data_IF_665301455678
#
_entry.id   IF_665301455678
#
_cell.length_a   1.000
_cell.length_b   1.000
_cell.length_c   1.000
_cell.angle_alpha   90.00
_cell.angle_beta   90.00
_cell.angle_gamma   90.00
#
_symmetry.space_group_name_H-M   'P 1'
#
loop_
_entity.id
_entity.type
_entity.pdbx_description
1 polymer ?
#
# COMPACT_ATOMS: atom_id res chain seq x y z
N UNK A 1 27.00 34.88 -40.24
CA UNK A 1 27.20 33.21 -39.48
C UNK A 1 26.64 33.21 -38.68
N UNK A 2 25.78 32.75 -37.98
CA UNK A 2 24.94 32.93 -36.34
C UNK A 2 25.62 31.84 -35.89
N UNK A 3 26.31 31.77 -34.78
CA UNK A 3 26.73 30.20 -34.21
C UNK A 3 25.23 30.03 -33.20
N UNK A 4 24.75 29.28 -33.76
CA UNK A 4 23.83 28.66 -32.84
C UNK A 4 24.23 27.30 -31.86
N UNK A 5 24.56 27.88 -30.70
CA UNK A 5 24.63 27.43 -29.49
C UNK A 5 23.54 27.62 -28.77
N UNK A 6 22.40 26.79 -29.45
CA UNK A 6 21.05 26.01 -29.12
C UNK A 6 20.53 24.88 -28.45
N UNK A 7 20.95 24.83 -27.50
CA UNK A 7 19.97 23.55 -26.37
C UNK A 7 20.91 22.13 -26.92
N UNK A 8 22.06 22.19 -26.59
CA UNK A 8 22.66 21.24 -25.70
C UNK A 8 21.35 20.77 -24.72
N UNK A 9 20.51 20.34 -25.03
CA UNK A 9 19.92 19.50 -23.34
C UNK A 9 20.39 19.06 -22.41
N UNK A 10 20.76 19.55 -21.80
CA UNK A 10 20.87 18.74 -20.25
C UNK A 10 20.12 18.31 -19.99
N UNK A 11 20.40 16.98 -20.61
CA UNK A 11 19.48 15.90 -20.48
C UNK A 11 19.83 15.15 -18.93
N UNK A 12 19.64 15.92 -17.86
CA UNK A 12 19.95 15.45 -16.64
C UNK A 12 19.44 13.74 -16.50
N UNK A 13 20.16 12.53 -16.80
CA UNK A 13 20.51 11.46 -16.88
C UNK A 13 20.02 11.29 -15.06
N UNK A 14 18.77 11.03 -14.70
CA UNK A 14 18.55 10.73 -13.55
C UNK A 14 18.98 9.73 -13.04
N UNK A 15 20.21 9.47 -12.17
CA UNK A 15 20.85 7.88 -11.72
C UNK A 15 19.40 7.08 -11.43
N UNK A 16 19.83 5.84 -12.04
CA UNK A 16 19.07 4.70 -12.20
C UNK A 16 18.49 4.30 -10.61
N UNK A 17 17.64 4.43 -10.27
CA UNK A 17 17.11 4.41 -8.65
C UNK A 17 15.82 4.80 -8.37
N UNK A 18 16.05 4.82 -7.26
CA UNK A 18 14.90 5.98 -6.73
C UNK A 18 14.62 7.17 -7.41
N UNK A 19 15.53 8.36 -7.63
CA UNK A 19 15.19 9.27 -8.58
C UNK A 19 14.75 9.12 -9.58
N UNK A 20 15.45 8.14 -10.06
CA UNK A 20 14.70 8.39 -11.91
C UNK A 20 13.39 7.40 -11.74
N UNK A 21 13.03 6.52 -11.16
CA UNK A 21 11.94 5.65 -10.78
C UNK A 21 10.49 6.29 -10.25
N UNK A 22 10.67 7.13 -8.87
CA UNK A 22 9.97 8.15 -8.74
C UNK A 22 9.21 9.36 -9.78
N UNK A 23 10.60 9.89 -10.41
CA UNK A 23 9.93 11.09 -11.64
C UNK A 23 9.31 10.41 -12.58
N UNK A 24 9.52 9.15 -13.02
CA UNK A 24 8.61 8.49 -14.08
C UNK A 24 7.11 8.58 -13.68
N UNK A 25 7.41 7.85 -12.50
CA UNK A 25 6.02 7.40 -11.78
C UNK A 25 5.22 9.50 -12.04
N UNK A 26 5.93 10.03 -11.21
CA UNK A 26 5.29 11.68 -11.06
C UNK A 26 4.95 12.00 -12.56
N UNK A 27 5.66 11.91 -13.00
CA UNK A 27 6.25 12.19 -14.83
C UNK A 27 4.19 12.27 -15.40
N UNK A 28 3.59 10.70 -14.95
CA UNK A 28 2.36 10.20 -15.43
C UNK A 28 1.14 11.08 -15.26
N UNK A 29 0.64 12.11 -15.69
CA UNK A 29 -0.48 13.41 -15.76
C UNK A 29 -1.86 12.42 -14.76
N UNK A 30 -1.68 10.87 -15.66
CA UNK A 30 -3.20 10.40 -15.77
C UNK A 30 -3.06 9.47 -14.43
N UNK A 31 -1.45 9.74 -14.15
CA UNK A 31 -1.32 8.21 -12.60
C UNK A 31 -1.84 6.96 -12.66
N UNK A 32 -2.13 7.01 -13.84
CA UNK A 32 -1.71 5.02 -14.40
C UNK A 32 -0.16 4.19 -14.14
N UNK A 33 0.54 5.66 -13.66
CA UNK A 33 1.93 3.99 -13.21
C UNK A 33 1.98 4.36 -11.67
N UNK A 34 1.19 5.07 -11.17
CA UNK A 34 0.75 5.02 -9.53
C UNK A 34 1.12 3.28 -9.54
N UNK A 35 2.02 2.35 -9.31
CA UNK A 35 1.81 1.25 -9.50
C UNK A 35 2.78 0.96 -8.17
N UNK A 36 2.24 -0.12 -7.05
CA UNK A 36 3.21 -0.12 -5.74
C UNK A 36 2.95 -2.13 -5.63
N UNK A 37 3.77 -2.55 -5.06
CA UNK A 37 3.66 -3.72 -4.33
C UNK A 37 2.59 -3.43 -3.13
N UNK A 38 1.38 -4.78 -3.22
CA UNK A 38 0.49 -4.35 -1.69
C UNK A 38 1.14 -5.10 -0.52
N UNK A 39 2.00 -6.35 -0.87
CA UNK A 39 2.51 -7.56 0.34
C UNK A 39 1.69 -7.99 0.91
N UNK A 40 0.31 -8.51 -0.32
CA UNK A 40 -0.73 -9.27 0.74
C UNK A 40 -0.04 -10.65 1.69
N UNK A 41 0.60 -11.19 1.06
CA UNK A 41 1.66 -12.59 2.26
C UNK A 41 1.83 -11.47 3.36
N UNK A 42 2.48 -10.52 3.51
CA UNK A 42 2.93 -9.62 4.99
C UNK A 42 2.06 -9.32 5.02
N UNK A 43 0.93 -8.62 4.97
CA UNK A 43 -0.33 -8.11 5.48
C UNK A 43 -1.21 -8.99 5.99
N UNK A 44 -1.15 -10.19 5.41
CA UNK A 44 -2.13 -11.43 6.08
C UNK A 44 -1.39 -11.86 7.19
N UNK A 45 -0.14 -12.56 7.54
CA UNK A 45 0.84 -12.47 8.38
C UNK A 45 1.31 -11.73 9.21
N UNK A 46 0.57 -10.07 9.25
CA UNK A 46 0.58 -9.14 10.32
C UNK A 46 -1.04 -9.41 11.21
N UNK A 47 -2.48 -9.46 10.08
CA UNK A 47 -3.30 -9.61 10.74
C UNK A 47 -3.77 -11.26 11.36
N UNK A 48 -2.77 -12.10 10.63
CA UNK A 48 -2.68 -13.11 12.30
C UNK A 48 -2.25 -13.04 13.14
N UNK A 49 -0.65 -12.57 12.97
CA UNK A 49 -0.68 -12.34 14.39
C UNK A 49 -1.13 -10.97 15.96
N UNK A 50 -1.84 -9.77 15.19
CA UNK A 50 -2.32 -8.79 16.26
C UNK A 50 -3.31 -10.39 16.49
N UNK A 51 -4.36 -10.26 15.92
CA UNK A 51 -5.57 -12.13 16.41
C UNK A 51 -5.10 -12.53 17.11
N UNK A 52 -3.95 -12.85 16.97
CA UNK A 52 -3.55 -14.20 17.95
C UNK A 52 -3.06 -13.33 19.12
N UNK A 53 -2.29 -12.63 19.07
CA UNK A 53 -1.72 -11.70 20.46
C UNK A 53 -3.47 -11.45 20.91
N UNK A 54 -4.36 -10.89 20.03
CA UNK A 54 -5.86 -10.50 20.99
C UNK A 54 -6.43 -12.02 21.70
N UNK A 55 -6.14 -13.13 20.83
CA UNK A 55 -6.50 -14.16 21.72
C UNK A 55 -6.18 -14.15 22.95
N UNK A 56 -5.09 -14.73 22.94
CA UNK A 56 -3.73 -14.53 23.84
C UNK A 56 -4.53 -13.09 25.02
N UNK A 57 -4.47 -12.00 24.83
CA UNK A 57 -4.50 -11.38 25.72
C UNK A 57 -6.42 -11.69 26.35
N UNK A 58 -7.33 -12.15 25.25
CA UNK A 58 -8.49 -12.58 26.08
C UNK A 58 -8.27 -12.84 26.82
N UNK A 59 -7.52 -14.50 26.51
CA UNK A 59 -7.22 -15.60 27.63
C UNK A 59 -6.70 -14.96 29.25
N UNK A 60 -5.69 -14.05 29.12
CA UNK A 60 -5.41 -13.55 30.44
C UNK A 60 -6.63 -12.90 30.77
N UNK A 61 -7.46 -11.84 30.44
CA UNK A 61 -8.11 -11.10 30.55
C UNK A 61 -9.18 -12.46 31.43
N UNK A 62 -9.73 -13.28 30.81
CA UNK A 62 -10.55 -13.76 31.37
C UNK A 62 -10.10 -14.71 32.82
N UNK A 63 -8.83 -15.16 32.57
CA UNK A 63 -7.87 -15.93 34.18
C UNK A 63 -8.24 -14.75 35.32
N UNK A 64 -8.13 -13.18 35.56
CA UNK A 64 -7.93 -12.27 36.07
C UNK A 64 -9.99 -12.22 36.12
N UNK A 65 -11.14 -12.41 35.36
CA UNK A 65 -12.34 -12.10 35.72
C UNK A 65 -13.02 -14.29 36.15
N UNK A 66 -12.35 -15.27 36.04
CA UNK A 66 -12.38 -16.16 36.81
C UNK A 66 -11.86 -16.13 38.09
N UNK A 67 -10.99 -15.77 38.95
CA UNK A 67 -10.26 -16.01 39.80
C UNK A 67 -11.45 -14.66 40.73
N UNK A 68 -11.87 -13.72 39.92
CA UNK A 68 -12.84 -12.38 40.55
C UNK A 68 -13.64 -13.19 41.32
N UNK A 69 -14.62 -14.15 40.81
CA UNK A 69 -15.89 -15.17 40.76
C UNK A 69 -15.27 -15.35 42.59
N UNK A 70 -14.59 -16.30 43.04
CA UNK A 70 -14.33 -16.33 44.23
C UNK A 70 -13.40 -15.14 45.35
N UNK A 71 -12.98 -14.25 44.73
CA UNK A 71 -12.55 -13.14 45.34
C UNK A 71 -13.37 -12.49 46.49
N UNK A 72 -12.61 -11.66 47.10
CA UNK A 72 -13.19 -11.14 48.58
C UNK A 72 -14.06 -9.80 47.79
N UNK A 73 -14.58 -9.23 48.62
CA UNK A 73 -15.69 -8.11 47.95
C UNK A 73 -15.12 -6.57 47.71
N UNK A 74 -13.99 -6.44 48.25
CA UNK A 74 -12.83 -5.19 47.39
C UNK A 74 -12.73 -5.56 45.86
N UNK A 75 -12.43 -6.90 45.56
CA UNK A 75 -12.17 -6.82 44.73
C UNK A 75 -12.76 -6.89 43.21
N UNK A 76 -14.12 -7.74 43.40
CA UNK A 76 -15.32 -7.74 42.88
C UNK A 76 -15.71 -5.88 42.38
N UNK A 77 -15.45 -5.38 43.85
CA UNK A 77 -16.07 -3.70 43.62
C UNK A 77 -15.09 -3.05 42.53
N UNK A 78 -13.83 -3.42 42.99
CA UNK A 78 -12.80 -2.84 41.40
C UNK A 78 -13.58 -4.00 39.92
N UNK A 79 -13.61 -4.91 39.83
CA UNK A 79 -14.55 -5.58 38.63
C UNK A 79 -16.03 -4.89 37.90
N UNK A 80 -16.26 -4.28 38.77
CA UNK A 80 -17.77 -3.10 38.74
C UNK A 80 -17.65 -1.86 38.50
N UNK A 81 -16.30 -0.75 39.24
CA UNK A 81 -16.16 0.44 39.55
C UNK A 81 -15.18 0.84 38.46
N UNK A 82 -15.01 1.85 37.55
CA UNK A 82 -13.50 1.85 37.16
C UNK A 82 -13.21 2.96 38.13
N UNK A 83 -13.63 3.67 38.85
CA UNK A 83 -13.12 4.59 39.74
C UNK A 83 -12.29 3.73 40.86
N UNK A 84 -12.82 3.08 41.42
CA UNK A 84 -12.02 2.01 42.29
C UNK A 84 -11.13 1.05 41.70
N UNK A 85 -11.36 0.61 40.36
CA UNK A 85 -10.02 0.07 39.61
C UNK A 85 -9.33 0.45 39.66
N UNK A 86 -8.89 1.66 38.98
CA UNK A 86 -8.17 2.97 39.16
C UNK A 86 -6.97 3.62 40.37
N UNK A 87 -8.22 3.69 40.80
CA UNK A 87 -7.42 4.15 42.71
C UNK A 87 -7.10 2.76 43.17
N UNK A 88 -6.84 1.45 43.08
CA UNK A 88 -6.60 0.16 43.39
C UNK A 88 -5.27 -0.03 42.58
N UNK A 89 -5.24 0.01 41.27
CA UNK A 89 -4.22 -0.15 40.84
C UNK A 89 -3.00 1.44 40.68
N UNK A 90 -3.56 2.18 41.01
CA UNK A 90 -2.21 2.90 41.65
C UNK A 90 -1.50 2.78 43.26
N UNK A 91 -2.25 2.06 43.57
CA UNK A 91 -1.61 1.64 45.06
C UNK A 91 -0.68 0.74 44.74
N UNK A 92 0.57 1.09 45.53
CA UNK A 92 1.82 0.16 45.28
C UNK A 92 1.58 -1.16 46.17
N UNK A 93 1.01 -1.34 47.06
CA UNK A 93 0.71 -2.88 47.48
C UNK A 93 -0.35 -3.57 46.71
N UNK A 94 -0.98 -3.28 45.55
CA UNK A 94 -1.97 -3.98 44.61
C UNK A 94 -1.24 -4.42 43.35
N UNK A 95 -0.22 -5.22 43.58
CA UNK A 95 0.16 -5.87 42.17
C UNK A 95 -0.96 -6.30 41.22
N UNK A 96 -1.88 -6.77 41.76
CA UNK A 96 -2.92 -7.85 40.54
C UNK A 96 -3.71 -6.37 40.39
N UNK A 97 -4.16 -5.66 40.54
CA UNK A 97 -4.78 -4.25 39.46
C UNK A 97 -3.74 -3.29 39.09
N UNK A 98 -2.81 -3.51 39.05
CA UNK A 98 -1.85 -2.78 38.46
C UNK A 98 -1.97 -3.83 36.95
N UNK A 99 -1.43 -5.29 37.18
CA UNK A 99 -1.43 -6.26 36.00
C UNK A 99 -2.50 -6.22 35.50
N UNK A 100 -3.68 -5.88 35.88
CA UNK A 100 -5.13 -5.75 35.16
C UNK A 100 -5.35 -4.53 34.09
N UNK A 101 -4.53 -3.54 34.84
CA UNK A 101 -4.26 -2.54 33.87
C UNK A 101 -3.66 -2.29 33.54
N UNK A 102 -2.16 -2.89 32.82
CA UNK A 102 -1.65 -2.88 32.04
C UNK A 102 -2.39 -4.09 30.99
N UNK A 103 -2.84 -4.89 31.24
CA UNK A 103 -3.45 -5.79 30.39
C UNK A 103 -4.99 -5.17 29.44
N UNK A 104 -5.32 -4.34 30.50
CA UNK A 104 -6.84 -3.85 29.60
C UNK A 104 -6.53 -2.61 28.91
N UNK A 105 -4.72 -1.72 28.99
CA UNK A 105 -4.42 -0.81 28.37
C UNK A 105 -3.74 -1.15 26.46
N UNK A 106 -3.10 -2.83 27.07
CA UNK A 106 -2.66 -3.48 25.84
C UNK A 106 -3.80 -3.77 24.97
N UNK A 107 -4.54 -4.62 25.47
CA UNK A 107 -5.88 -5.12 24.73
C UNK A 107 -6.82 -3.87 24.00
N UNK A 108 -6.66 -2.65 24.73
CA UNK A 108 -7.26 -1.61 24.04
C UNK A 108 -6.23 -0.83 23.09
N UNK A 109 -4.77 -1.05 23.38
CA UNK A 109 -3.87 -0.43 21.80
C UNK A 109 -3.92 -1.76 20.92
N UNK A 110 -3.69 -2.77 21.32
CA UNK A 110 -3.69 -4.17 19.90
C UNK A 110 -5.44 -4.04 19.78
N UNK A 111 -6.42 -4.03 19.95
CA UNK A 111 -7.58 -3.82 19.35
C UNK A 111 -7.53 -3.01 18.67
N UNK A 112 -7.25 -2.09 19.09
CA UNK A 112 -7.21 -0.33 17.87
C UNK A 112 -6.17 -0.74 16.93
N UNK A 113 -5.16 -1.59 16.47
CA UNK A 113 -4.21 -1.87 15.88
C UNK A 113 -4.69 -2.91 14.93
N UNK A 114 -5.60 -3.71 15.32
CA UNK A 114 -5.72 -5.10 14.28
C UNK A 114 -7.25 -4.28 13.66
N UNK A 115 -7.81 -3.72 14.23
CA UNK A 115 -9.31 -3.25 13.27
C UNK A 115 -8.87 -1.74 12.10
N UNK A 116 -7.62 -1.17 12.67
CA UNK A 116 -7.22 -0.41 11.59
C UNK A 116 -6.77 -1.31 10.60
N UNK A 117 -5.57 -2.05 10.73
CA UNK A 117 -5.32 -3.25 10.18
C UNK A 117 -6.23 -3.66 8.94
N UNK A 118 -7.52 -4.49 9.70
CA UNK A 118 -8.50 -4.91 8.98
C UNK A 118 -9.27 -3.73 8.14
N UNK A 119 -9.54 -2.37 8.32
CA UNK A 119 -10.30 -1.75 7.71
C UNK A 119 -8.90 -1.25 6.05
N UNK A 120 -7.59 -1.00 6.92
CA UNK A 120 -7.13 -0.78 5.21
C UNK A 120 -6.78 -2.06 4.59
N UNK A 121 -6.70 -2.98 4.99
CA UNK A 121 -6.75 -4.18 4.36
C UNK A 121 -8.16 -4.78 3.43
N UNK A 122 -9.51 -4.25 4.03
CA UNK A 122 -9.84 -4.31 3.56
C UNK A 122 -10.34 -3.23 1.89
N UNK A 123 -9.82 -1.72 2.25
CA UNK A 123 -9.63 -1.28 1.38
C UNK A 123 -9.06 -1.49 0.13
N UNK A 124 -7.53 -1.56 0.65
CA UNK A 124 -6.61 -2.81 -0.61
C UNK A 124 -7.20 -3.57 -0.57
N UNK A 125 -7.55 -4.55 -0.56
CA UNK A 125 -9.19 -5.37 -0.87
C UNK A 125 -9.53 -5.02 -2.30
N UNK A 126 -9.96 -3.97 -2.15
CA UNK A 126 -10.78 -3.21 -3.35
C UNK A 126 -10.23 -2.70 -4.57
N UNK A 127 -8.90 -2.18 -3.98
CA UNK A 127 -8.04 -1.35 -5.22
C UNK A 127 -7.89 -2.12 -6.45
N UNK A 128 -7.69 -2.36 -7.42
CA UNK A 128 -7.45 -2.76 -8.52
C UNK A 128 -6.07 -3.15 -8.38
N UNK A 129 -6.16 -4.35 -9.56
CA UNK A 129 -4.58 -4.59 -10.31
C UNK A 129 -4.50 -3.44 -11.23
N UNK A 130 -3.26 -3.29 -11.44
CA UNK A 130 -2.90 -2.55 -13.03
C UNK A 130 -3.23 -2.79 -13.98
N UNK A 131 -3.77 -2.33 -15.04
CA UNK A 131 -4.18 -3.36 -16.45
C UNK A 131 -2.58 -3.71 -16.83
N UNK A 132 -2.54 -5.31 -18.09
CA UNK A 132 -1.44 -5.74 -18.33
C UNK A 132 -0.55 -4.79 -19.41
N UNK A 133 -1.63 -3.73 -20.14
CA UNK A 133 -0.53 -2.64 -20.82
C UNK A 133 0.19 -2.03 -20.43
N UNK A 134 -0.64 -1.50 -18.88
CA UNK A 134 -0.16 -0.37 -18.07
C UNK A 134 1.30 -1.09 -17.56
N UNK A 135 1.22 -2.23 -16.98
CA UNK A 135 1.99 -3.27 -16.18
C UNK A 135 3.40 -3.38 -17.37
N UNK A 136 2.95 -3.59 -18.07
CA UNK A 136 4.46 -3.76 -19.72
C UNK A 136 5.15 -2.94 -19.93
N UNK A 137 4.18 -1.64 -19.99
CA UNK A 137 4.81 -0.59 -20.18
C UNK A 137 5.68 0.14 -18.78
N UNK A 138 5.47 0.20 -17.36
CA UNK A 138 5.86 0.00 -16.26
C UNK A 138 7.35 -0.56 -16.26
N UNK A 139 7.06 -2.24 -16.64
CA UNK A 139 8.07 -2.83 -16.70
C UNK A 139 9.47 -2.45 -17.69
N UNK A 140 9.14 -2.20 -18.94
CA UNK A 140 10.08 -1.56 -19.39
C UNK A 140 10.68 -0.81 -19.74
N UNK A 141 10.20 0.39 -18.69
CA UNK A 141 11.24 1.52 -18.16
C UNK A 141 11.45 1.17 -16.81
N UNK A 142 10.84 0.14 -15.81
CA UNK A 142 11.60 -0.46 -14.85
C UNK A 142 12.74 -1.29 -14.42
N UNK A 143 12.86 -2.35 -15.89
CA UNK A 143 14.28 -2.76 -16.29
C UNK A 143 14.98 -2.27 -16.79
N UNK A 144 14.74 -1.04 -17.47
CA UNK A 144 15.67 -0.07 -18.15
C UNK A 144 16.22 -0.71 -19.60
N UNK A 145 14.78 -1.09 -19.82
CA UNK A 145 15.03 -2.34 -21.59
C UNK A 145 14.92 -1.16 -22.91
N UNK A 146 15.56 0.36 -22.46
CA UNK A 146 15.64 1.19 -23.32
C UNK A 146 17.05 1.29 -23.52
N UNK A 147 17.85 0.98 -23.14
CA UNK A 147 18.98 1.37 -22.99
C UNK A 147 20.29 0.91 -23.30
N UNK A 148 19.85 0.73 -24.64
CA UNK A 148 20.25 0.18 -26.16
C UNK A 148 20.71 -1.25 -26.04
N UNK A 149 21.76 -2.15 -26.52
CA UNK A 149 22.48 -3.21 -26.77
C UNK A 149 22.51 -3.73 -25.02
N UNK A 150 22.73 -2.78 -24.03
CA UNK A 150 22.94 -3.29 -22.39
C UNK A 150 21.89 -4.22 -21.83
N UNK A 151 22.40 -5.40 -20.90
CA UNK A 151 21.41 -5.84 -20.50
C UNK A 151 20.23 -5.61 -19.80
N UNK A 152 19.09 -6.15 -20.09
CA UNK A 152 18.17 -5.33 -18.78
C UNK A 152 18.32 -5.53 -17.42
N UNK A 153 18.58 -4.49 -16.30
CA UNK A 153 18.16 -4.55 -15.57
C UNK A 153 17.37 -3.70 -14.36
N UNK A 154 16.79 -4.44 -13.10
CA UNK A 154 16.17 -3.61 -12.84
C UNK A 154 16.16 -1.98 -11.98
N UNK A 155 15.65 -1.66 -11.95
CA UNK A 155 15.91 0.47 -11.65
C UNK A 155 15.96 0.07 -9.72
N UNK A 156 15.63 -0.83 -9.55
CA UNK A 156 15.69 -0.86 -7.75
C UNK A 156 16.84 -2.26 -7.93
N UNK A 157 17.66 -2.59 -6.80
CA UNK A 157 18.24 -3.65 -6.68
C UNK A 157 17.82 -4.37 -5.23
N UNK A 158 18.45 -5.22 -5.03
CA UNK A 158 18.85 -6.19 -3.46
C UNK A 158 17.20 -6.92 -3.95
N UNK A 159 16.53 -7.34 -2.53
CA UNK A 159 15.19 -7.76 -2.61
C UNK A 159 14.05 -6.74 -2.71
N UNK A 160 14.38 -5.66 -3.76
CA UNK A 160 13.25 -4.97 -4.28
C UNK A 160 13.49 -5.10 -5.72
N UNK A 161 14.65 -5.84 -6.26
CA UNK A 161 14.40 -6.30 -7.62
C UNK A 161 13.27 -6.46 -8.65
N UNK A 162 12.72 -7.58 -8.09
CA UNK A 162 12.09 -8.53 -8.47
C UNK A 162 10.43 -8.24 -8.34
N UNK A 163 9.94 -6.72 -6.83
CA UNK A 163 9.13 -6.32 -6.60
C UNK A 163 7.65 -6.16 -8.39
N UNK A 164 8.27 -5.76 -9.18
CA UNK A 164 7.14 -5.91 -9.98
C UNK A 164 6.60 -7.06 -10.89
N UNK A 165 7.18 -7.92 -10.71
CA UNK A 165 7.31 -9.39 -11.45
C UNK A 165 5.70 -9.72 -11.49
N UNK A 166 5.05 -9.93 -10.54
CA UNK A 166 3.89 -10.56 -10.35
C UNK A 166 2.44 -10.00 -10.35
N UNK A 167 1.77 -9.41 -11.10
CA UNK A 167 0.36 -8.49 -11.19
C UNK A 167 -0.21 -8.88 -9.80
N UNK A 168 -0.61 -10.07 -9.79
CA UNK A 168 -1.47 -10.13 -8.30
C UNK A 168 -1.25 -9.68 -7.10
N UNK A 169 -0.15 -8.96 -7.11
CA UNK A 169 0.19 -8.57 -5.57
C UNK A 169 0.83 -7.24 -5.61
N UNK A 170 0.39 -6.88 -7.08
CA UNK A 170 0.78 -5.05 -7.33
C UNK A 170 -0.89 -4.46 -7.00
N UNK A 171 -1.20 -3.19 -6.85
CA UNK A 171 -2.05 -2.18 -6.48
C UNK A 171 -1.91 -1.14 -7.50
N UNK A 172 -2.99 -0.51 -8.10
CA UNK A 172 -3.02 0.61 -9.10
C UNK A 172 -3.43 1.46 -7.85
N UNK A 173 -3.30 2.73 -7.25
CA UNK A 173 -3.50 3.63 -6.56
C UNK A 173 -4.92 4.71 -7.55
N UNK A 174 -4.71 4.42 -8.67
CA UNK A 174 -5.46 5.06 -9.70
C UNK A 174 -6.06 4.54 -10.49
N UNK A 175 -7.11 4.08 -10.42
CA UNK A 175 -8.27 3.85 -11.84
C UNK A 175 -8.69 4.91 -12.27
N UNK A 176 -8.47 5.05 -13.81
CA UNK A 176 -9.41 5.64 -14.44
C UNK A 176 -10.89 5.79 -14.19
N UNK A 177 -11.02 6.23 -13.79
CA UNK A 177 -13.06 6.24 -13.51
C UNK A 177 -13.64 5.37 -14.91
N UNK A 178 -14.03 4.50 -14.13
CA UNK A 178 -14.30 3.40 -15.33
C UNK A 178 -14.79 3.78 -16.60
N UNK A 179 -14.49 3.65 -17.34
CA UNK A 179 -14.55 3.81 -18.95
C UNK A 179 -15.73 3.10 -19.28
N UNK A 180 -16.43 3.82 -19.47
CA UNK A 180 -17.82 3.16 -20.15
C UNK A 180 -17.38 1.92 -21.35
N UNK A 181 -18.20 0.95 -21.41
CA UNK A 181 -17.60 -0.55 -22.12
C UNK A 181 -16.65 0.43 -23.57
N UNK A 182 -17.02 1.37 -24.10
CA UNK A 182 -16.85 1.86 -24.94
C UNK A 182 -15.83 2.62 -25.05
N UNK A 183 -15.36 3.15 -24.23
CA UNK A 183 -14.05 4.12 -23.79
C UNK A 183 -13.16 2.57 -23.39
N UNK A 184 -14.19 1.51 -22.65
CA UNK A 184 -12.57 0.08 -22.82
C UNK A 184 -12.44 -0.85 -23.75
N UNK A 185 -13.50 -0.76 -24.91
CA UNK A 185 -12.77 -1.13 -26.08
C UNK A 185 -11.73 -0.64 -26.99
N UNK A 186 -12.51 1.23 -26.36
CA UNK A 186 -10.94 2.22 -27.45
C UNK A 186 -9.92 1.90 -26.74
N UNK A 187 -9.69 1.25 -25.69
CA UNK A 187 -8.26 1.04 -24.64
C UNK A 187 -7.77 0.42 -25.01
N UNK A 188 -8.54 -0.78 -25.45
CA UNK A 188 -7.92 -2.59 -25.28
C UNK A 188 -7.59 -2.23 -26.84
N UNK A 189 -8.55 -2.02 -28.14
CA UNK A 189 -8.25 -2.29 -29.60
C UNK A 189 -7.68 -1.08 -30.02
N UNK A 190 -8.05 0.40 -29.97
CA UNK A 190 -7.90 1.47 -30.57
C UNK A 190 -6.88 2.26 -30.00
N UNK A 191 -6.03 1.71 -29.02
CA UNK A 191 -5.51 2.77 -28.19
C UNK A 191 -4.29 3.25 -29.18
N UNK A 192 -4.16 2.66 -30.01
CA UNK A 192 -2.55 2.98 -31.41
C UNK A 192 -3.01 3.98 -32.12
N UNK A 193 -4.52 4.46 -32.36
CA UNK A 193 -5.20 5.68 -32.81
C UNK A 193 -5.03 6.47 -31.65
N UNK A 194 -4.49 6.81 -30.70
CA UNK A 194 -4.44 7.53 -29.80
C UNK A 194 -3.28 7.93 -29.41
N UNK A 195 -2.14 7.92 -30.45
CA UNK A 195 -0.56 7.83 -29.11
C UNK A 195 -0.83 9.18 -28.30
N UNK A 196 -0.19 9.06 -27.34
CA UNK A 196 -0.01 10.28 -26.59
C UNK A 196 1.95 10.99 -26.69
N UNK A 197 1.62 11.54 -28.01
CA UNK A 197 3.05 11.99 -28.28
C UNK A 197 4.12 12.00 -27.42
N UNK A 198 3.60 12.70 -26.35
CA UNK A 198 4.67 13.62 -24.85
C UNK A 198 4.95 12.33 -24.05
N UNK A 199 4.21 11.34 -24.18
CA UNK A 199 4.65 10.07 -23.65
C UNK A 199 4.90 9.05 -24.49
N UNK A 200 4.90 8.62 -25.87
CA UNK A 200 6.02 8.18 -26.83
C UNK A 200 7.39 8.28 -26.80
N UNK A 201 8.07 8.00 -25.97
CA UNK A 201 9.72 7.71 -26.17
C UNK A 201 9.88 6.46 -25.99
N UNK A 202 11.27 5.93 -27.17
CA UNK A 202 11.70 5.18 -27.01
C UNK A 202 11.08 3.69 -27.84
N UNK A 203 9.93 3.66 -28.62
CA UNK A 203 9.21 2.75 -29.19
C UNK A 203 7.88 2.65 -28.62
N UNK A 204 7.64 2.61 -27.45
CA UNK A 204 6.39 2.41 -26.81
C UNK A 204 5.82 3.51 -26.97
N UNK A 205 4.15 3.11 -27.67
CA UNK A 205 3.46 3.87 -27.85
C UNK A 205 2.26 3.97 -26.61
N UNK A 206 2.31 4.93 -26.09
CA UNK A 206 1.55 5.26 -24.73
C UNK A 206 -0.10 5.60 -25.79
N UNK A 207 -1.42 5.34 -24.92
CA UNK A 207 -2.57 5.91 -25.59
C UNK A 207 -2.67 6.78 -24.68
N UNK A 208 -3.57 7.84 -25.40
CA UNK A 208 -3.83 9.21 -24.54
C UNK A 208 -5.35 9.02 -24.11
N UNK A 209 -5.20 8.90 -22.64
CA UNK A 209 -6.65 8.51 -22.63
C UNK A 209 -7.55 9.61 -22.64
N UNK A 210 -7.27 10.73 -22.44
CA UNK A 210 -8.20 12.45 -22.70
C UNK A 210 -8.32 12.02 -24.13
N UNK A 211 -7.72 11.44 -25.10
CA UNK A 211 -8.13 11.94 -26.37
C UNK A 211 -9.07 10.43 -27.01
N UNK A 212 -8.92 9.40 -26.07
CA UNK A 212 -10.15 8.10 -26.35
C UNK A 212 -11.53 8.67 -25.86
N UNK A 213 -10.98 9.32 -24.64
CA UNK A 213 -12.55 9.71 -23.50
C UNK A 213 -13.31 10.93 -24.86
N UNK A 214 -12.25 11.50 -25.21
CA UNK A 214 -12.80 12.79 -26.39
C UNK A 214 -13.49 12.18 -27.60
N UNK A 215 -13.08 10.57 -27.94
CA UNK A 215 -13.59 9.85 -28.87
C UNK A 215 -14.60 9.08 -28.72
N UNK A 216 -14.68 9.39 -27.31
CA UNK A 216 -16.65 8.19 -27.08
C UNK A 216 -17.52 9.10 -26.59
N UNK A 217 -17.09 10.40 -25.95
CA UNK A 217 -17.70 11.27 -25.49
C UNK A 217 -19.02 12.01 -27.17
#
# INVERSE_FOLDING_TARGET
MRNTASDIELRFHKLSGFPSLASFIASDRDRTTFVYKRFDELAARNLLYLQSELAELQSKQRGFDDDDLVADLATKQCARNYAEFMRAAKDAGNERQKERKALMLEIRQTMKDYREALMFESTMATMPAPSKSVLRAFQEEYYNRHDGDNEPFPTLGGSSAGVYDEIDDLVALRVLESPDRLTHFAHEHLAFLFPDRKRSRYGIAYASDRAIESFVA
#
